data_IF_043325661583
#
_entry.id   IF_043325661583
#
_cell.length_a   1.000
_cell.length_b   1.000
_cell.length_c   1.000
_cell.angle_alpha   90.00
_cell.angle_beta   90.00
_cell.angle_gamma   90.00
#
_symmetry.space_group_name_H-M   'P 1'
#
loop_
_entity.id
_entity.type
_entity.pdbx_description
1 polymer ?
#
# COMPACT_ATOMS: atom_id res chain seq x y z
N UNK A 1 -10.07 -21.54 -10.60
CA UNK A 1 -8.95 -21.73 -10.71
C UNK A 1 -8.55 -21.48 -8.77
N UNK A 2 -7.58 -22.85 -8.31
CA UNK A 2 -7.00 -22.77 -6.74
C UNK A 2 -5.65 -21.90 -7.47
N UNK A 3 -5.66 -20.49 -6.24
CA UNK A 3 -4.78 -20.13 -5.71
C UNK A 3 -3.47 -20.52 -5.08
N UNK A 4 -2.57 -20.81 -5.43
CA UNK A 4 -1.60 -21.49 -5.37
C UNK A 4 -0.38 -20.65 -4.34
N UNK A 5 0.06 -21.60 -3.73
CA UNK A 5 0.62 -20.62 -2.15
C UNK A 5 2.16 -20.86 -1.72
N UNK A 6 2.51 -20.02 -0.73
CA UNK A 6 4.24 -19.87 -0.95
C UNK A 6 5.04 -20.93 0.50
N UNK A 7 6.10 -20.32 0.92
CA UNK A 7 6.95 -20.61 1.73
C UNK A 7 7.08 -19.27 2.64
N UNK A 8 5.82 -19.17 3.89
CA UNK A 8 6.60 -18.13 4.72
C UNK A 8 7.93 -18.63 5.24
N UNK A 9 9.08 -17.86 4.55
CA UNK A 9 10.47 -18.51 5.28
C UNK A 9 10.65 -17.39 6.48
N UNK A 10 10.67 -18.27 7.62
CA UNK A 10 10.68 -18.37 9.10
C UNK A 10 12.39 -17.89 9.34
N UNK A 11 12.93 -16.85 9.90
CA UNK A 11 13.98 -16.48 10.13
C UNK A 11 14.00 -16.01 11.39
N UNK A 12 14.83 -17.50 12.66
CA UNK A 12 14.77 -16.62 13.89
C UNK A 12 15.80 -15.43 13.87
N UNK A 13 15.93 -14.52 14.42
CA UNK A 13 17.16 -13.63 14.54
C UNK A 13 18.29 -14.03 14.42
N UNK A 14 18.84 -14.06 13.47
CA UNK A 14 20.82 -14.09 13.47
C UNK A 14 21.31 -12.73 14.05
N UNK A 15 22.38 -12.85 14.38
CA UNK A 15 23.15 -12.00 14.90
C UNK A 15 22.06 -11.37 16.24
N UNK A 16 22.17 -11.85 17.32
CA UNK A 16 21.69 -11.25 19.11
C UNK A 16 22.38 -9.74 19.37
N UNK A 17 23.39 -9.39 18.97
CA UNK A 17 24.75 -8.56 19.02
C UNK A 17 23.82 -6.85 18.98
N UNK A 18 22.50 -6.76 18.74
CA UNK A 18 22.74 -5.37 18.07
C UNK A 18 20.77 -4.80 19.34
N UNK A 19 20.10 -5.91 18.84
CA UNK A 19 18.84 -5.46 19.78
C UNK A 19 18.06 -6.79 20.63
N UNK A 20 18.48 -6.37 21.78
CA UNK A 20 18.74 -7.69 22.85
C UNK A 20 17.24 -7.99 23.61
N UNK A 21 15.87 -6.93 22.87
CA UNK A 21 14.23 -6.86 23.46
C UNK A 21 13.53 -6.23 22.61
N UNK A 22 13.23 -7.15 21.42
CA UNK A 22 12.06 -7.03 20.26
C UNK A 22 11.72 -7.84 19.76
N UNK A 23 11.64 -9.13 20.15
CA UNK A 23 10.41 -10.03 19.60
C UNK A 23 9.55 -9.73 19.26
N UNK A 24 9.40 -9.88 18.03
CA UNK A 24 7.92 -9.30 17.59
C UNK A 24 7.06 -10.19 17.61
N UNK A 25 5.63 -9.80 18.14
CA UNK A 25 4.63 -10.83 18.35
C UNK A 25 4.15 -11.12 17.05
N UNK A 26 3.80 -12.47 16.38
CA UNK A 26 2.92 -12.87 15.85
C UNK A 26 2.29 -13.94 15.86
N UNK A 27 1.14 -14.26 14.92
CA UNK A 27 -0.33 -15.10 14.71
C UNK A 27 0.18 -15.95 13.68
N UNK A 28 1.29 -17.14 13.51
CA UNK A 28 1.87 -17.79 12.77
C UNK A 28 0.56 -18.48 11.92
N UNK A 29 -0.69 -18.88 12.47
CA UNK A 29 -2.14 -19.35 12.19
C UNK A 29 -2.52 -18.38 11.22
N UNK A 30 -2.10 -17.13 11.16
CA UNK A 30 -2.71 -16.21 9.94
C UNK A 30 -2.20 -16.08 8.87
N UNK A 31 -1.66 -16.58 8.55
CA UNK A 31 -0.80 -17.45 7.21
C UNK A 31 -0.66 -18.60 7.03
N UNK A 32 -1.50 -19.49 6.14
CA UNK A 32 -1.01 -20.82 5.37
C UNK A 32 0.40 -21.14 5.64
N UNK A 33 0.48 -22.50 6.23
CA UNK A 33 2.14 -22.71 5.87
C UNK A 33 2.42 -23.32 4.52
N UNK A 34 1.25 -23.14 3.62
CA UNK A 34 1.56 -23.51 1.89
C UNK A 34 1.12 -22.10 1.66
N UNK A 35 0.95 -20.78 2.58
CA UNK A 35 0.26 -19.87 1.91
C UNK A 35 1.11 -18.62 0.89
N UNK A 36 0.07 -18.29 -0.12
CA UNK A 36 0.58 -17.24 -1.12
C UNK A 36 1.43 -16.72 -1.63
N UNK A 37 2.68 -17.23 -3.29
CA UNK A 37 3.83 -17.08 -3.07
C UNK A 37 4.71 -15.78 -3.01
N UNK A 38 4.19 -14.85 -2.19
CA UNK A 38 4.45 -13.21 -1.94
C UNK A 38 4.90 -13.94 -0.69
N UNK A 39 6.38 -13.31 -0.06
CA UNK A 39 6.85 -13.00 1.78
C UNK A 39 7.24 -12.31 2.30
N UNK A 40 5.72 -12.16 3.31
CA UNK A 40 5.26 -11.24 4.50
C UNK A 40 6.30 -11.18 5.51
N UNK A 41 7.53 -10.66 6.06
CA UNK A 41 8.21 -10.63 6.94
C UNK A 41 8.05 -9.27 7.45
N UNK A 42 9.29 -9.40 8.63
CA UNK A 42 9.77 -8.09 10.14
C UNK A 42 11.31 -7.89 8.85
N UNK A 43 11.51 -6.60 8.79
CA UNK A 43 12.89 -5.86 8.93
C UNK A 43 13.83 -6.61 9.78
N UNK A 44 14.86 -6.47 9.16
CA UNK A 44 15.97 -7.23 10.20
C UNK A 44 16.57 -6.17 11.22
N UNK A 45 16.24 -5.19 11.51
CA UNK A 45 16.28 -4.38 12.59
C UNK A 45 14.73 -3.70 13.13
N UNK A 46 14.97 -3.39 14.18
CA UNK A 46 13.98 -2.18 14.77
C UNK A 46 14.64 -1.15 15.17
N UNK A 47 13.99 -0.03 14.49
CA UNK A 47 14.72 1.53 15.26
C UNK A 47 13.74 1.22 16.79
N UNK A 48 15.19 1.93 17.69
CA UNK A 48 14.77 2.18 18.86
C UNK A 48 13.70 3.29 19.32
N UNK A 49 12.90 4.30 18.35
CA UNK A 49 12.04 4.97 18.48
C UNK A 49 10.93 3.78 18.85
N UNK A 50 10.29 2.95 17.92
CA UNK A 50 9.59 2.17 18.21
C UNK A 50 9.07 1.54 19.11
N UNK A 51 9.99 0.70 19.74
CA UNK A 51 9.90 0.02 20.73
C UNK A 51 9.80 0.59 22.18
N UNK A 52 10.25 2.50 21.87
CA UNK A 52 9.59 3.38 22.92
C UNK A 52 8.24 3.86 22.58
N UNK A 53 7.86 3.88 21.48
CA UNK A 53 6.73 4.26 20.99
C UNK A 53 5.40 3.16 21.50
N UNK A 54 6.26 1.95 21.37
CA UNK A 54 5.34 0.43 21.75
C UNK A 54 4.76 0.89 23.62
N UNK A 55 5.53 1.79 24.54
CA UNK A 55 5.30 1.69 25.97
C UNK A 55 4.30 3.05 26.15
N UNK A 56 4.65 4.14 24.93
CA UNK A 56 3.53 4.93 25.27
C UNK A 56 2.64 4.69 24.43
N UNK A 57 2.06 3.67 23.77
CA UNK A 57 0.83 3.01 23.41
C UNK A 57 -0.39 1.86 24.61
N UNK A 58 1.22 1.54 25.18
CA UNK A 58 0.65 0.63 26.24
C UNK A 58 0.16 1.66 27.69
N UNK A 59 0.75 3.07 27.56
CA UNK A 59 0.46 3.63 28.83
C UNK A 59 -1.30 3.74 28.34
N UNK A 60 -1.08 4.55 27.28
CA UNK A 60 -2.42 5.33 26.65
C UNK A 60 -3.77 3.76 26.52
N UNK A 61 -3.45 3.14 26.77
CA UNK A 61 -4.49 1.54 26.89
C UNK A 61 -4.39 0.92 25.48
N UNK A 62 -3.55 1.13 24.57
CA UNK A 62 -3.69 0.29 23.49
C UNK A 62 -2.56 -0.80 23.50
N UNK A 63 -2.67 -1.84 24.55
CA UNK A 63 -1.89 -2.74 25.05
C UNK A 63 -1.02 -3.79 23.40
N UNK A 64 -0.40 -4.52 23.95
CA UNK A 64 0.33 -4.82 22.50
C UNK A 64 -0.38 -6.45 21.98
N UNK A 65 -0.29 -6.82 20.59
CA UNK A 65 -1.12 -7.45 20.43
C UNK A 65 0.16 -8.37 19.35
N UNK A 66 0.06 -9.71 18.72
CA UNK A 66 1.30 -10.67 17.82
C UNK A 66 0.67 -10.23 16.84
N UNK A 67 0.66 -8.84 16.29
CA UNK A 67 0.56 -8.49 14.90
C UNK A 67 -1.00 -8.28 14.13
N UNK A 68 -1.17 -7.51 13.48
CA UNK A 68 -2.27 -7.49 12.82
C UNK A 68 -2.81 -8.18 11.70
N UNK A 69 -2.29 -9.62 11.55
CA UNK A 69 -2.54 -10.00 10.11
C UNK A 69 -3.65 -10.76 10.51
N UNK A 70 -4.47 -11.38 12.21
CA UNK A 70 -5.71 -12.04 12.48
C UNK A 70 -6.53 -11.38 12.30
N UNK A 71 -6.48 -9.94 12.13
CA UNK A 71 -7.17 -9.40 12.10
C UNK A 71 -8.04 -8.61 13.02
N UNK A 72 -6.87 -8.77 14.13
CA UNK A 72 -7.48 -7.55 15.27
C UNK A 72 -6.76 -6.26 15.19
N UNK A 73 -7.27 -5.50 14.75
CA UNK A 73 -7.25 -4.16 15.13
C UNK A 73 -6.81 -3.09 15.97
N UNK A 74 -7.84 -3.48 17.20
CA UNK A 74 -7.39 -2.55 17.82
C UNK A 74 -6.80 -2.48 19.19
N UNK A 75 -5.26 -2.35 19.45
CA UNK A 75 -4.13 -2.02 19.70
C UNK A 75 -3.34 -1.94 19.27
N UNK A 76 -1.98 -2.09 19.60
CA UNK A 76 -0.34 -1.68 19.04
C UNK A 76 -0.08 -3.04 18.53
N UNK A 77 0.79 -2.96 17.48
CA UNK A 77 1.76 -3.85 16.80
C UNK A 77 3.08 -3.53 16.28
N UNK A 78 3.88 -4.38 15.57
CA UNK A 78 4.69 -4.39 14.27
C UNK A 78 3.73 -5.18 13.15
N UNK A 79 3.66 -3.89 12.65
CA UNK A 79 3.39 -4.11 10.81
C UNK A 79 4.63 -5.23 9.77
N UNK A 80 3.97 -6.07 9.78
CA UNK A 80 4.90 -6.80 8.40
C UNK A 80 4.73 -5.84 7.54
N UNK A 81 5.89 -6.10 5.95
CA UNK A 81 6.08 -5.89 5.26
C UNK A 81 6.07 -7.01 4.41
N UNK A 82 6.05 -6.72 3.16
CA UNK A 82 6.18 -7.58 1.75
C UNK A 82 7.97 -7.92 1.46
N UNK A 83 8.54 -8.14 1.89
CA UNK A 83 10.33 -8.28 1.94
C UNK A 83 10.14 -10.05 2.28
N UNK A 84 11.63 -10.05 1.46
CA UNK A 84 12.28 -11.53 1.55
C UNK A 84 13.16 -11.36 2.94
N UNK A 85 12.62 -12.40 4.11
CA UNK A 85 13.37 -12.23 5.20
C UNK A 85 14.81 -12.52 5.04
N UNK A 86 15.46 -13.09 3.81
CA UNK A 86 16.79 -14.18 3.83
C UNK A 86 17.62 -12.88 3.55
N UNK A 87 17.39 -11.69 2.78
CA UNK A 87 18.27 -10.75 2.01
C UNK A 87 17.68 -9.30 2.32
N UNK A 88 16.29 -8.87 3.07
CA UNK A 88 15.54 -7.68 2.85
C UNK A 88 15.40 -7.58 1.75
N UNK A 89 15.17 -7.99 0.85
CA UNK A 89 14.62 -7.17 -0.58
C UNK A 89 13.28 -6.93 -0.47
N UNK A 90 12.60 -6.26 -1.18
CA UNK A 90 11.00 -6.34 -1.49
C UNK A 90 10.77 -7.42 -2.33
N UNK A 91 9.56 -8.18 -1.69
CA UNK A 91 8.94 -9.33 -1.91
C UNK A 91 7.36 -7.98 -2.92
N UNK A 92 7.75 -8.08 -4.43
CA UNK A 92 7.08 -7.98 -4.90
C UNK A 92 5.61 -8.40 -5.94
N UNK A 93 4.80 -8.20 -6.46
CA UNK A 93 3.80 -9.00 -6.85
C UNK A 93 4.73 -9.54 -8.51
N UNK A 94 5.45 -8.94 -8.81
CA UNK A 94 5.84 -9.38 -10.19
C UNK A 94 7.18 -10.18 -10.11
N UNK A 95 8.09 -9.89 -8.74
CA UNK A 95 9.00 -10.58 -8.29
C UNK A 95 8.36 -11.97 -7.92
N UNK A 96 6.95 -11.96 -7.25
CA UNK A 96 6.57 -13.54 -6.55
C UNK A 96 6.05 -13.76 -6.91
N UNK A 97 4.98 -13.54 -8.86
CA UNK A 97 4.12 -14.25 -9.43
C UNK A 97 4.37 -13.96 -11.00
N UNK A 98 4.86 -13.25 -11.37
CA UNK A 98 5.53 -12.86 -12.82
C UNK A 98 6.61 -13.77 -13.22
N UNK A 99 7.54 -13.25 -12.68
CA UNK A 99 8.71 -13.81 -12.15
C UNK A 99 8.72 -15.91 -12.11
N UNK A 100 7.91 -16.24 -11.03
CA UNK A 100 7.80 -17.91 -10.93
C UNK A 100 7.21 -18.45 -11.83
N UNK A 101 6.64 -17.60 -12.52
CA UNK A 101 5.93 -18.36 -14.01
C UNK A 101 6.78 -18.43 -15.10
N UNK A 102 7.44 -17.17 -15.35
CA UNK A 102 8.51 -17.03 -16.26
C UNK A 102 9.58 -17.87 -15.81
N UNK A 103 10.05 -18.41 -15.31
CA UNK A 103 11.00 -19.33 -14.78
C UNK A 103 10.54 -20.82 -15.19
N UNK A 104 9.47 -20.82 -15.14
CA UNK A 104 8.73 -22.07 -15.56
C UNK A 104 8.40 -22.35 -16.70
N UNK A 105 8.71 -21.33 -17.87
CA UNK A 105 8.39 -21.36 -19.08
C UNK A 105 6.80 -21.40 -19.35
N UNK A 106 6.06 -20.88 -18.75
CA UNK A 106 4.75 -20.63 -18.45
C UNK A 106 4.40 -19.39 -18.39
N UNK A 107 4.53 -18.62 -18.57
CA UNK A 107 4.66 -16.85 -17.78
C UNK A 107 3.92 -16.30 -19.08
N UNK A 108 3.14 -15.33 -18.78
CA UNK A 108 2.33 -14.45 -19.83
C UNK A 108 3.56 -13.62 -20.74
N UNK A 109 2.95 -13.11 -22.51
CA UNK A 109 3.69 -11.97 -22.90
C UNK A 109 3.41 -11.14 -22.08
N UNK A 110 4.57 -10.19 -21.71
CA UNK A 110 4.77 -8.71 -21.42
C UNK A 110 5.12 -7.90 -22.19
N UNK A 111 4.14 -7.05 -22.37
CA UNK A 111 3.96 -5.68 -22.95
C UNK A 111 4.29 -4.45 -22.20
N UNK A 112 5.98 -4.43 -21.93
CA UNK A 112 6.45 -3.08 -21.37
C UNK A 112 6.24 -1.57 -22.04
N UNK A 113 6.10 -0.55 -20.83
CA UNK A 113 6.31 0.99 -21.82
C UNK A 113 5.06 1.04 -22.58
N UNK A 114 3.63 0.27 -22.33
CA UNK A 114 2.67 -0.07 -23.28
C UNK A 114 1.15 0.54 -22.55
N UNK A 115 0.91 1.58 -23.17
CA UNK A 115 -0.81 1.87 -22.67
C UNK A 115 -1.47 1.58 -23.46
N UNK A 116 -2.69 0.68 -23.11
CA UNK A 116 -4.16 0.40 -23.30
C UNK A 116 -4.85 1.88 -23.77
N UNK A 117 -5.83 1.58 -24.72
CA UNK A 117 -6.11 3.28 -25.16
C UNK A 117 -7.84 2.94 -25.23
N UNK A 118 -8.21 1.74 -25.88
CA UNK A 118 -9.77 1.47 -25.51
C UNK A 118 -10.24 0.33 -25.52
N UNK A 119 -10.62 -0.85 -25.06
CA UNK A 119 -11.40 -2.46 -25.71
C UNK A 119 -12.49 -1.88 -26.65
N UNK A 120 -12.20 -2.94 -28.01
CA UNK A 120 -12.96 -2.61 -28.78
C UNK A 120 -14.18 -3.95 -28.24
N UNK A 121 -15.79 -3.79 -28.80
CA UNK A 121 -16.73 -4.73 -28.68
C UNK A 121 -17.15 -5.03 -30.12
N UNK A 122 -17.38 -6.51 -29.64
CA UNK A 122 -17.85 -6.98 -30.90
C UNK A 122 -19.63 -6.48 -30.77
N UNK A 123 -20.51 -5.70 -31.90
CA UNK A 123 -21.66 -5.23 -31.75
C UNK A 123 -22.97 -6.38 -31.49
N UNK A 124 -22.71 -7.14 -31.93
CA UNK A 124 -24.06 -8.07 -31.35
C UNK A 124 -23.84 -8.40 -30.17
N UNK A 125 -22.36 -9.13 -29.47
CA UNK A 125 -22.92 -9.64 -28.07
C UNK A 125 -22.39 -8.77 -27.18
N UNK A 126 -21.71 -7.99 -27.24
CA UNK A 126 -21.25 -6.87 -26.28
C UNK A 126 -19.69 -7.48 -25.91
N UNK A 127 -18.76 -8.29 -26.67
CA UNK A 127 -17.68 -9.20 -26.14
C UNK A 127 -16.98 -8.29 -26.53
N UNK A 128 -15.96 -8.25 -25.99
CA UNK A 128 -14.23 -7.63 -26.07
C UNK A 128 -13.84 -8.29 -26.85
N UNK A 129 -13.31 -8.31 -28.06
CA UNK A 129 -12.70 -8.67 -28.85
C UNK A 129 -11.23 -8.20 -29.19
N UNK A 130 -11.39 -7.36 -29.39
CA UNK A 130 -9.65 -6.38 -29.20
C UNK A 130 -9.50 -5.30 -28.35
N UNK A 131 -8.08 -5.00 -27.94
CA UNK A 131 -7.70 -3.78 -27.34
C UNK A 131 -7.01 -3.02 -28.13
N UNK A 132 -6.73 -1.65 -28.33
CA UNK A 132 -5.88 -0.80 -28.99
C UNK A 132 -5.07 -0.21 -27.94
N UNK A 133 -3.86 -0.75 -28.46
CA UNK A 133 -2.89 0.04 -27.69
C UNK A 133 -1.76 1.40 -28.56
N UNK A 134 -1.01 1.59 -26.94
CA UNK A 134 0.77 1.90 -28.08
C UNK A 134 1.65 1.62 -27.20
N UNK A 135 2.55 1.41 -27.70
CA UNK A 135 3.95 1.44 -27.32
C UNK A 135 4.99 2.76 -26.77
N UNK A 136 5.80 3.12 -25.90
CA UNK A 136 6.38 4.18 -26.18
C UNK A 136 7.93 3.68 -26.89
N UNK A 137 7.90 4.49 -27.77
CA UNK A 137 9.62 4.37 -28.51
C UNK A 137 10.71 4.24 -27.05
N UNK A 138 11.54 3.65 -27.45
CA UNK A 138 12.79 4.12 -26.41
C UNK A 138 14.14 4.31 -27.59
N UNK A 139 15.56 5.01 -27.44
CA UNK A 139 16.18 5.61 -27.60
C UNK A 139 15.75 6.52 -29.18
N UNK A 140 15.08 7.44 -29.25
CA UNK A 140 15.21 8.00 -30.71
C UNK A 140 13.90 7.04 -31.64
N UNK A 141 13.71 5.87 -31.29
CA UNK A 141 12.42 5.54 -31.92
C UNK A 141 11.18 6.09 -31.42
N UNK A 142 10.21 5.70 -32.85
CA UNK A 142 8.85 6.57 -32.37
C UNK A 142 7.64 5.58 -31.66
N UNK A 143 7.27 6.28 -31.10
CA UNK A 143 5.97 5.41 -30.73
C UNK A 143 5.03 4.49 -31.48
N UNK A 144 4.76 3.05 -31.18
CA UNK A 144 3.88 2.60 -32.07
C UNK A 144 2.81 2.27 -31.54
N UNK A 145 1.57 2.42 -32.60
CA UNK A 145 0.32 2.13 -32.42
C UNK A 145 -0.18 0.68 -32.87
N UNK A 146 -0.84 -0.41 -32.14
CA UNK A 146 -0.91 -1.84 -32.18
C UNK A 146 -2.11 -2.06 -32.00
N UNK A 147 -2.65 -2.92 -32.62
CA UNK A 147 -4.17 -3.80 -32.03
C UNK A 147 -3.70 -5.18 -31.86
N UNK A 148 -4.31 -5.32 -30.30
CA UNK A 148 -3.99 -7.26 -30.19
C UNK A 148 -5.84 -7.65 -30.01
N UNK A 149 -5.70 -8.15 -30.46
CA UNK A 149 -6.88 -9.73 -31.02
C UNK A 149 -7.20 -10.52 -29.47
N UNK A 150 -8.14 -10.81 -28.69
CA UNK A 150 -8.36 -11.54 -28.15
C UNK A 150 -8.42 -13.24 -28.52
N UNK A 151 -7.37 -14.01 -28.51
CA UNK A 151 -7.72 -15.27 -29.01
C UNK A 151 -8.35 -16.32 -28.28
N UNK A 152 -8.36 -16.06 -26.89
CA UNK A 152 -9.25 -16.46 -26.01
C UNK A 152 -9.58 -16.12 -24.89
N UNK A 153 -10.70 -15.84 -23.90
CA UNK A 153 -11.11 -15.01 -22.90
C UNK A 153 -10.25 -14.88 -21.82
N UNK A 154 -9.70 -14.19 -21.64
CA UNK A 154 -9.17 -13.73 -20.17
C UNK A 154 -10.34 -13.42 -19.15
N UNK A 155 -10.73 -13.98 -18.96
CA UNK A 155 -12.22 -14.23 -18.16
C UNK A 155 -12.00 -14.19 -16.55
N UNK A 156 -11.33 -13.56 -16.26
CA UNK A 156 -11.08 -13.09 -14.84
C UNK A 156 -11.19 -11.53 -14.00
N UNK A 157 -10.43 -10.36 -15.20
CA UNK A 157 -11.44 -9.51 -15.21
C UNK A 157 -12.20 -8.84 -15.20
N UNK A 158 -12.51 -9.59 -16.61
CA UNK A 158 -13.96 -9.16 -16.93
C UNK A 158 -15.33 -9.16 -16.48
N UNK A 159 -15.67 -9.90 -15.60
CA UNK A 159 -16.67 -10.17 -14.61
C UNK A 159 -16.23 -9.54 -13.69
N UNK A 160 -15.48 -8.60 -13.79
CA UNK A 160 -15.41 -7.46 -12.33
C UNK A 160 -15.99 -5.95 -13.06
N UNK A 161 -15.58 -5.93 -14.58
CA UNK A 161 -15.91 -4.72 -15.41
C UNK A 161 -17.19 -4.58 -15.75
N UNK A 162 -17.88 -6.36 -16.27
CA UNK A 162 -19.25 -6.66 -16.02
C UNK A 162 -20.73 -5.42 -15.77
N UNK A 163 -20.06 -4.74 -14.73
CA UNK A 163 -21.04 -3.60 -13.96
C UNK A 163 -20.40 -2.33 -14.18
N UNK A 164 -19.27 -2.28 -15.48
CA UNK A 164 -19.36 -0.91 -15.95
C UNK A 164 -19.76 -0.08 -16.77
N UNK A 165 -21.46 -0.20 -16.76
CA UNK A 165 -21.60 0.93 -17.44
C UNK A 165 -20.95 2.28 -17.51
N UNK A 166 -20.77 3.02 -18.43
CA UNK A 166 -19.58 4.08 -18.18
C UNK A 166 -20.26 5.30 -17.19
N UNK A 167 -21.51 5.29 -16.46
CA UNK A 167 -21.68 6.31 -15.39
C UNK A 167 -21.13 6.08 -13.98
N UNK A 168 -20.34 6.91 -13.54
CA UNK A 168 -20.28 7.02 -11.91
C UNK A 168 -19.42 5.64 -11.49
N UNK A 169 -17.89 6.07 -11.82
CA UNK A 169 -17.02 5.12 -10.80
C UNK A 169 -17.21 5.88 -9.29
N UNK A 170 -18.16 4.87 -8.66
CA UNK A 170 -18.62 5.23 -7.22
C UNK A 170 -17.07 4.22 -6.31
N UNK A 171 -16.43 5.15 -6.04
CA UNK A 171 -15.19 5.15 -5.18
C UNK A 171 -15.20 4.02 -4.32
N UNK A 172 -14.72 3.02 -4.19
CA UNK A 172 -14.54 1.52 -3.39
C UNK A 172 -13.90 2.57 -1.81
N UNK A 173 -14.45 2.17 -0.86
CA UNK A 173 -13.81 2.70 0.21
C UNK A 173 -12.78 2.15 0.24
N UNK A 174 -11.33 2.67 0.34
CA UNK A 174 -10.05 1.96 0.13
C UNK A 174 -9.09 3.12 0.31
N UNK A 175 -9.39 4.20 -0.79
CA UNK A 175 -8.84 5.76 -0.16
C UNK A 175 -8.61 6.25 0.97
N UNK A 176 -7.86 5.53 1.77
CA UNK A 176 -7.81 6.01 3.00
C UNK A 176 -7.58 7.54 3.02
N UNK A 177 -8.51 8.20 3.79
CA UNK A 177 -7.82 9.79 4.14
C UNK A 177 -6.41 9.60 4.94
N UNK A 178 -5.87 10.79 4.86
CA UNK A 178 -4.06 10.57 6.03
C UNK A 178 -4.18 11.80 6.40
N UNK A 179 -3.72 11.53 7.79
CA UNK A 179 -3.27 12.76 8.75
C UNK A 179 -2.34 12.04 9.05
N UNK A 180 -1.37 12.77 8.24
CA UNK A 180 0.23 13.20 8.42
C UNK A 180 0.83 13.39 7.06
N UNK A 181 1.79 14.81 7.33
CA UNK A 181 2.77 15.33 6.43
C UNK A 181 3.98 13.58 6.41
N UNK A 182 3.41 13.00 4.88
CA UNK A 182 4.66 12.29 4.90
C UNK A 182 5.36 13.11 4.24
N UNK A 183 6.46 12.95 3.98
CA UNK A 183 7.12 13.30 2.63
C UNK A 183 7.50 12.93 1.20
N UNK A 184 8.08 13.09 0.22
CA UNK A 184 7.96 12.61 -0.84
C UNK A 184 8.21 10.96 -0.83
N UNK A 185 8.36 10.26 0.19
CA UNK A 185 8.72 9.02 0.82
C UNK A 185 9.57 8.15 -0.05
N UNK A 186 10.45 8.80 -1.24
CA UNK A 186 11.78 8.39 -1.62
C UNK A 186 12.82 7.86 -1.37
N UNK A 187 12.65 8.45 0.00
CA UNK A 187 14.06 8.74 0.63
C UNK A 187 14.55 8.94 2.17
N UNK A 188 13.81 7.93 3.59
CA UNK A 188 13.51 8.75 4.64
C UNK A 188 14.83 8.96 5.42
N UNK A 189 15.92 8.75 4.49
CA UNK A 189 17.99 9.28 5.24
C UNK A 189 18.03 10.93 4.88
N UNK A 190 17.52 11.42 3.30
CA UNK A 190 18.23 12.60 2.65
C UNK A 190 17.33 13.31 2.70
N UNK A 191 16.12 13.14 3.18
CA UNK A 191 14.63 13.93 2.75
C UNK A 191 14.27 15.04 3.88
N UNK A 192 15.10 14.05 5.19
CA UNK A 192 14.66 15.10 6.48
C UNK A 192 15.71 16.16 6.74
N UNK A 193 15.38 17.52 7.31
CA UNK A 193 16.07 18.61 7.22
C UNK A 193 17.42 18.77 7.93
N UNK A 194 18.29 19.05 7.52
CA UNK A 194 19.41 19.02 8.01
C UNK A 194 20.15 19.95 8.39
N UNK A 195 19.14 20.47 9.87
CA UNK A 195 19.16 20.91 11.44
C UNK A 195 20.26 20.26 12.18
N UNK A 196 19.98 19.44 11.97
CA UNK A 196 21.13 18.30 13.15
C UNK A 196 19.53 17.36 14.12
N UNK A 197 18.43 17.68 14.42
CA UNK A 197 17.45 17.09 14.81
C UNK A 197 16.87 15.70 14.27
N UNK A 198 16.77 14.82 14.54
CA UNK A 198 16.20 13.85 14.56
C UNK A 198 14.11 14.00 14.46
N UNK A 199 13.53 13.80 13.11
CA UNK A 199 12.50 13.53 12.97
C UNK A 199 11.69 12.72 13.27
N UNK A 200 10.31 11.99 13.49
CA UNK A 200 8.96 11.21 13.56
C UNK A 200 8.29 11.20 13.55
N UNK A 201 7.08 10.96 12.78
CA UNK A 201 5.82 11.21 12.28
C UNK A 201 5.19 10.27 12.79
N UNK A 202 3.98 9.79 13.69
CA UNK A 202 2.85 9.31 13.99
C UNK A 202 1.73 9.81 12.81
N UNK A 203 1.69 8.60 11.89
CA UNK A 203 0.87 9.18 10.76
C UNK A 203 -0.79 8.11 10.94
N UNK A 204 -1.78 9.02 10.75
CA UNK A 204 -3.37 8.60 10.86
C UNK A 204 -4.21 8.33 9.30
N UNK A 205 -4.47 7.37 9.49
CA UNK A 205 -5.57 7.39 8.33
C UNK A 205 -6.62 6.96 8.51
N UNK A 206 -7.96 7.07 7.99
CA UNK A 206 -8.87 6.42 8.28
C UNK A 206 -9.81 5.28 7.27
N UNK A 207 -9.85 4.23 8.18
CA UNK A 207 -9.95 2.79 7.67
C UNK A 207 -11.11 2.44 6.43
N UNK A 208 -12.14 3.63 7.27
CA UNK A 208 -13.39 3.35 6.02
C UNK A 208 -14.16 4.86 6.34
N UNK A 209 -13.46 5.86 5.46
CA UNK A 209 -13.93 7.04 5.02
C UNK A 209 -15.28 7.22 4.50
N UNK A 210 -16.56 8.12 5.23
CA UNK A 210 -17.54 7.73 4.29
C UNK A 210 -17.93 8.87 3.19
N UNK A 211 -16.82 9.89 2.74
CA UNK A 211 -16.96 10.99 1.51
C UNK A 211 -16.17 10.16 0.75
N UNK A 212 -16.80 10.46 -0.60
CA UNK A 212 -16.73 10.11 -2.24
C UNK A 212 -16.36 10.60 -3.15
N UNK A 213 -14.85 10.64 -3.43
CA UNK A 213 -14.25 11.60 -4.69
C UNK A 213 -15.27 10.70 -6.03
N UNK A 214 -14.51 11.23 -7.39
CA UNK A 214 -15.02 10.87 -8.47
C UNK A 214 -13.80 11.03 -9.05
N UNK A 215 -13.31 10.40 -10.31
CA UNK A 215 -12.52 10.00 -11.35
C UNK A 215 -13.38 9.95 -12.69
N UNK A 216 -13.00 10.93 -13.41
CA UNK A 216 -13.67 10.64 -15.38
C UNK A 216 -12.57 11.31 -15.82
N UNK A 217 -12.47 10.50 -17.34
CA UNK A 217 -11.56 10.70 -18.49
C UNK A 217 -12.33 12.47 -18.68
N UNK A 218 -11.37 13.29 -18.99
CA UNK A 218 -11.44 14.72 -19.37
C UNK A 218 -11.65 14.54 -21.35
N UNK A 219 -11.79 13.53 -21.84
CA UNK A 219 -12.06 13.94 -23.63
C UNK A 219 -11.26 12.15 -23.69
N UNK A 220 -11.57 11.78 -25.29
CA UNK A 220 -10.95 10.95 -25.20
C UNK A 220 -9.62 10.31 -26.10
N UNK A 221 -8.44 11.25 -25.72
CA UNK A 221 -7.34 11.47 -25.42
C UNK A 221 -6.73 10.61 -24.54
N UNK A 222 -6.11 9.51 -24.12
CA UNK A 222 -5.45 9.01 -23.46
C UNK A 222 -4.57 9.86 -22.22
N UNK A 223 -3.42 10.41 -23.02
CA UNK A 223 -2.55 11.59 -22.81
C UNK A 223 -3.50 12.57 -22.22
N UNK A 224 -4.77 12.93 -22.32
CA UNK A 224 -5.31 13.95 -21.55
C UNK A 224 -5.48 14.06 -20.15
N UNK A 225 -5.09 14.65 -19.31
CA UNK A 225 -5.12 13.99 -17.89
C UNK A 225 -6.43 14.18 -17.44
N UNK A 226 -7.01 12.82 -16.82
CA UNK A 226 -8.31 12.69 -16.24
C UNK A 226 -8.78 13.58 -14.60
N UNK A 227 -10.19 14.04 -14.80
CA UNK A 227 -10.66 14.81 -14.24
C UNK A 227 -10.92 14.22 -12.65
N UNK A 228 -10.03 15.00 -11.87
CA UNK A 228 -10.14 13.72 -10.58
C UNK A 228 -10.83 14.69 -9.46
N UNK A 229 -11.50 14.61 -9.23
CA UNK A 229 -12.26 15.12 -7.98
C UNK A 229 -12.41 14.31 -6.08
N UNK A 230 -11.53 14.38 -5.75
CA UNK A 230 -10.98 13.69 -4.43
C UNK A 230 -12.37 13.71 -3.42
N UNK A 231 -12.74 14.84 -3.19
CA UNK A 231 -13.70 15.00 -2.15
C UNK A 231 -13.54 14.94 -0.89
N UNK A 232 -11.99 14.98 -0.60
CA UNK A 232 -11.96 14.58 0.87
C UNK A 232 -12.72 15.04 2.11
N UNK A 233 -12.57 14.68 3.18
CA UNK A 233 -13.58 15.27 4.28
C UNK A 233 -14.69 16.11 3.80
N UNK A 234 -15.73 15.42 2.93
CA UNK A 234 -16.83 16.25 2.77
C UNK A 234 -18.12 15.79 3.60
N UNK A 235 -17.72 14.27 4.33
CA UNK A 235 -18.69 14.44 5.04
C UNK A 235 -17.29 14.60 6.52
N UNK A 236 -18.74 15.28 7.27
CA UNK A 236 -18.56 15.84 8.56
C UNK A 236 -18.02 14.89 9.86
N UNK A 237 -18.29 13.26 9.31
CA UNK A 237 -17.96 12.31 10.30
C UNK A 237 -16.63 11.95 9.81
N UNK A 238 -15.85 12.33 9.25
CA UNK A 238 -14.52 12.35 8.62
C UNK A 238 -13.70 12.99 9.00
N UNK A 239 -14.01 14.31 9.68
CA UNK A 239 -13.62 15.63 9.72
C UNK A 239 -13.26 15.10 11.09
N UNK A 240 -14.63 15.07 11.87
CA UNK A 240 -14.21 14.50 13.38
C UNK A 240 -13.53 13.58 13.66
N UNK A 241 -13.52 12.27 13.20
CA UNK A 241 -12.86 10.94 13.10
C UNK A 241 -11.43 11.56 12.90
N UNK A 242 -11.05 12.76 11.89
CA UNK A 242 -9.52 13.11 11.84
C UNK A 242 -9.19 13.95 13.15
N UNK A 243 -10.32 14.69 13.41
CA UNK A 243 -9.84 15.77 14.73
C UNK A 243 -9.78 14.96 16.10
N UNK A 244 -10.27 13.89 15.97
CA UNK A 244 -10.09 12.96 17.04
C UNK A 244 -8.67 12.07 17.48
N UNK A 245 -8.58 11.93 16.18
CA UNK A 245 -7.05 11.12 15.26
C UNK A 245 -6.21 12.45 16.02
N UNK A 246 -5.40 13.35 15.90
CA UNK A 246 -5.09 14.66 16.12
C UNK A 246 -4.99 14.48 17.03
N UNK A 247 -5.86 14.57 17.87
CA UNK A 247 -5.89 14.69 19.63
C UNK A 247 -5.08 13.32 19.95
N UNK A 248 -5.26 12.57 19.81
CA UNK A 248 -4.89 10.81 20.19
C UNK A 248 -3.39 10.87 20.04
N UNK A 249 -3.13 11.15 18.70
CA UNK A 249 -1.70 11.87 18.53
C UNK A 249 -0.92 12.82 19.49
N UNK A 250 -1.36 13.90 19.82
CA UNK A 250 -0.44 14.69 21.09
C UNK A 250 -1.06 13.98 22.29
N UNK A 251 -1.45 13.39 22.76
CA UNK A 251 -1.59 12.35 23.82
C UNK A 251 -0.18 11.46 23.52
N UNK A 252 -0.14 11.04 22.55
CA UNK A 252 0.96 9.84 22.39
C UNK A 252 2.32 10.27 22.44
N UNK A 253 2.37 11.66 21.78
CA UNK A 253 3.57 12.51 21.94
C UNK A 253 4.07 12.91 22.97
N UNK A 254 2.75 13.20 23.88
CA UNK A 254 2.70 13.70 25.34
C UNK A 254 3.70 12.69 26.60
N UNK A 255 3.51 11.43 26.74
CA UNK A 255 3.70 10.44 27.08
C UNK A 255 5.22 9.97 26.41
N UNK A 256 5.40 10.69 25.22
CA UNK A 256 6.77 10.21 24.57
C UNK A 256 7.65 10.95 24.84
N UNK A 257 7.46 12.34 25.40
CA UNK A 257 8.02 13.05 26.43
C UNK A 257 8.29 12.93 27.68
N UNK A 258 7.34 12.35 28.24
CA UNK A 258 7.56 12.08 29.87
C UNK A 258 8.66 10.88 29.70
N UNK A 259 8.39 9.87 28.43
CA UNK A 259 9.24 8.58 28.34
C UNK A 259 11.15 9.43 28.00
N UNK A 260 11.50 10.65 27.69
CA UNK A 260 12.28 11.38 27.44
C UNK A 260 13.18 10.96 25.85
N UNK A 261 11.59 10.86 25.07
CA UNK A 261 12.06 10.12 23.62
C UNK A 261 11.99 10.89 22.96
N UNK A 262 11.05 11.99 23.16
CA UNK A 262 10.88 13.43 21.98
C UNK A 262 10.95 14.51 22.58
N UNK A 263 10.94 15.35 22.28
CA UNK A 263 10.91 16.78 23.10
C UNK A 263 9.78 17.38 23.43
N UNK A 264 8.93 17.97 24.08
CA UNK A 264 8.02 18.66 24.23
C UNK A 264 7.19 19.51 23.20
N UNK A 265 8.59 19.99 22.44
CA UNK A 265 7.80 20.97 21.67
C UNK A 265 7.68 20.26 20.12
N UNK A 266 5.89 19.86 19.89
CA UNK A 266 5.48 19.20 18.93
C UNK A 266 5.69 20.60 17.90
N UNK A 267 6.26 19.94 16.98
CA UNK A 267 6.55 20.94 15.66
C UNK A 267 5.51 20.20 14.87
N UNK A 268 4.45 20.33 15.21
CA UNK A 268 2.91 19.94 14.12
C UNK A 268 2.36 21.17 13.67
N UNK A 269 2.91 22.14 12.43
CA UNK A 269 2.10 23.25 11.68
C UNK A 269 0.76 22.46 11.48
N UNK A 270 -0.36 23.04 11.95
CA UNK A 270 -1.73 22.76 12.29
C UNK A 270 -2.22 24.11 10.84
N UNK A 271 -2.25 23.09 9.92
CA UNK A 271 -2.81 23.17 8.25
C UNK A 271 -4.30 22.59 8.87
N UNK A 272 -5.18 23.41 9.35
CA UNK A 272 -6.57 23.27 9.37
C UNK A 272 -6.90 24.19 8.00
#
# INVERSE_FOLDING_TARGET
MAYRPARLLLTPLHNQILHSNSTNGQTPDAFSPTGGPLEVSFRNAVHAFRTRCQKAFIVLGMNRIDGFNSGGLLSSAFAAFTIDPRNAQRSSSESSFLQAMLDKGAGPTVYKNTMAHKALFDHDNKHATEVQLSTEGTFGSRSVNFTLHALTQALDLANHLRNLEFPYIKNPPGVGQKIAFNGYNLNEVTADPKDGHQYATLSGALVAPLSRGSVRLAGPNMNTPPLIGPQWFVDPTDKDLAIRAAKRHREIWAELAKLRVADQESTLPLML
#
